data_IF_292902035232
#
_entry.id   IF_292902035232
#
_cell.length_a   1.000
_cell.length_b   1.000
_cell.length_c   1.000
_cell.angle_alpha   90.00
_cell.angle_beta   90.00
_cell.angle_gamma   90.00
#
_symmetry.space_group_name_H-M   'P 1'
#
loop_
_entity.id
_entity.type
_entity.pdbx_description
1 polymer ?
#
# COMPACT_ATOMS: atom_id res chain seq x y z
N UNK A 1 -20.75 -3.32 11.11
CA UNK A 1 -21.04 -3.16 12.74
C UNK A 1 -21.59 -1.63 13.00
N UNK A 2 -20.94 -0.35 12.59
CA UNK A 2 -21.90 0.97 12.76
C UNK A 2 -23.21 1.22 12.03
N UNK A 3 -23.77 0.26 11.13
CA UNK A 3 -24.85 0.10 10.35
C UNK A 3 -24.98 1.59 9.57
N UNK A 4 -23.81 2.45 8.99
CA UNK A 4 -23.70 3.03 7.83
C UNK A 4 -22.82 2.68 7.38
N UNK A 5 -23.46 2.11 6.41
CA UNK A 5 -23.09 1.05 4.76
C UNK A 5 -23.78 2.03 3.61
N UNK A 6 -22.27 2.53 2.83
CA UNK A 6 -22.40 3.32 1.68
C UNK A 6 -23.31 2.72 0.49
N UNK A 7 -24.08 3.22 -0.21
CA UNK A 7 -25.29 2.61 -0.71
C UNK A 7 -24.40 2.51 -2.55
N UNK A 8 -24.74 1.97 -3.23
CA UNK A 8 -24.92 1.79 -4.72
C UNK A 8 -23.75 3.23 -5.44
N UNK A 9 -24.66 4.42 -4.76
CA UNK A 9 -24.27 5.60 -5.75
C UNK A 9 -22.75 6.13 -5.49
N UNK A 10 -22.38 5.65 -3.98
CA UNK A 10 -21.09 6.16 -3.33
C UNK A 10 -19.91 5.02 -4.31
N UNK A 11 -20.30 3.73 -4.25
CA UNK A 11 -18.85 3.18 -5.33
C UNK A 11 -19.63 3.27 -6.91
N UNK A 12 -20.30 4.32 -7.40
CA UNK A 12 -20.39 4.99 -9.10
C UNK A 12 -20.11 6.35 -8.64
N UNK A 13 -19.61 6.94 -8.00
CA UNK A 13 -18.99 8.11 -7.85
C UNK A 13 -17.99 8.54 -7.21
N UNK A 14 -17.47 7.15 -6.53
CA UNK A 14 -16.19 7.48 -5.65
C UNK A 14 -15.03 8.10 -6.29
N UNK A 15 -14.72 8.06 -7.18
CA UNK A 15 -13.47 8.71 -8.10
C UNK A 15 -13.91 10.34 -8.43
N UNK A 16 -15.31 10.68 -8.60
CA UNK A 16 -15.61 12.29 -9.33
C UNK A 16 -15.44 12.58 -7.81
N UNK A 17 -15.96 12.20 -6.50
CA UNK A 17 -15.91 12.65 -4.99
C UNK A 17 -14.79 12.95 -4.85
N UNK A 18 -13.83 12.01 -4.98
CA UNK A 18 -12.87 11.95 -4.16
C UNK A 18 -11.36 12.95 -4.47
N UNK A 19 -11.79 12.95 -6.24
CA UNK A 19 -11.01 13.69 -7.18
C UNK A 19 -11.44 15.40 -6.56
N UNK A 20 -12.41 16.16 -6.21
CA UNK A 20 -13.09 17.33 -5.59
C UNK A 20 -12.10 17.82 -4.33
N UNK A 21 -12.44 15.96 -3.17
CA UNK A 21 -11.78 16.48 -2.54
C UNK A 21 -10.05 16.77 -2.12
N UNK A 22 -9.25 16.05 -3.14
CA UNK A 22 -8.19 16.36 -3.29
C UNK A 22 -7.67 17.58 -3.57
N UNK A 23 -8.37 18.35 -4.72
CA UNK A 23 -8.45 19.32 -5.03
C UNK A 23 -8.47 20.64 -3.99
N UNK A 24 -9.50 20.04 -3.30
CA UNK A 24 -10.31 20.87 -1.91
C UNK A 24 -8.69 21.27 -1.32
N UNK A 25 -8.60 19.60 -0.93
CA UNK A 25 -6.95 19.69 0.10
C UNK A 25 -5.61 20.24 -0.70
N UNK A 26 -5.85 19.93 -1.65
CA UNK A 26 -4.02 21.19 -2.52
C UNK A 26 -4.28 22.51 -2.78
N UNK A 27 -5.49 22.86 -2.90
CA UNK A 27 -5.70 24.73 -2.55
C UNK A 27 -5.70 24.69 -1.05
N UNK A 28 -6.08 24.47 0.09
CA UNK A 28 -5.73 24.31 1.24
C UNK A 28 -4.65 24.26 1.59
N UNK A 29 -3.80 23.14 1.25
CA UNK A 29 -2.03 22.75 1.65
C UNK A 29 -1.35 23.63 0.79
N UNK A 30 -1.40 24.40 -0.43
CA UNK A 30 -0.74 25.38 -1.04
C UNK A 30 -0.91 27.09 -0.82
N UNK A 31 -2.04 27.24 -0.48
CA UNK A 31 -2.74 28.84 -0.12
C UNK A 31 -2.80 28.65 1.57
N UNK A 32 -3.19 28.27 1.97
CA UNK A 32 -4.09 28.17 3.39
C UNK A 32 -5.99 28.50 3.17
N UNK A 33 -6.29 28.33 1.81
CA UNK A 33 -7.82 28.48 1.48
C UNK A 33 -8.24 27.84 0.58
N UNK A 34 -9.19 27.59 0.58
CA UNK A 34 -10.05 26.82 -0.69
C UNK A 34 -11.36 28.08 -0.29
N UNK A 35 -12.02 28.10 -1.64
CA UNK A 35 -13.50 28.76 -2.47
C UNK A 35 -14.21 27.32 -2.89
N UNK A 36 -13.39 26.39 -3.22
CA UNK A 36 -13.94 26.01 -4.51
C UNK A 36 -15.55 25.47 -4.11
N UNK A 37 -16.40 25.26 -5.42
CA UNK A 37 -17.39 24.99 -5.61
C UNK A 37 -17.68 23.57 -6.97
N UNK A 38 -17.80 22.72 -6.46
CA UNK A 38 -17.91 21.46 -7.40
C UNK A 38 -19.30 20.90 -7.33
N UNK A 39 -19.21 19.64 -7.27
CA UNK A 39 -20.61 19.07 -7.34
C UNK A 39 -20.94 18.14 -5.63
N UNK A 40 -19.55 17.97 -5.14
CA UNK A 40 -20.00 17.22 -4.26
C UNK A 40 -19.47 18.39 -2.69
N UNK A 41 -18.45 18.94 -3.12
CA UNK A 41 -18.08 19.91 -1.75
C UNK A 41 -17.94 21.49 -2.56
N UNK A 42 -18.34 22.37 -1.74
CA UNK A 42 -18.66 23.82 -1.98
C UNK A 42 -18.29 24.48 -0.70
N UNK A 43 -17.18 24.91 -0.88
CA UNK A 43 -16.26 25.80 0.33
C UNK A 43 -16.40 27.24 0.37
N UNK A 44 -16.73 27.89 1.16
CA UNK A 44 -17.07 29.25 1.45
C UNK A 44 -16.00 29.74 2.35
N UNK A 45 -15.09 30.43 1.77
CA UNK A 45 -13.80 30.90 3.09
C UNK A 45 -13.34 29.76 3.75
N UNK A 46 -13.10 28.71 3.30
CA UNK A 46 -12.83 27.54 4.10
C UNK A 46 -11.32 27.65 3.90
N UNK A 47 -10.59 27.43 5.63
CA UNK A 47 -9.22 27.98 6.10
C UNK A 47 -8.69 26.80 6.37
N UNK A 48 -6.78 26.53 6.13
CA UNK A 48 -5.70 25.63 7.14
C UNK A 48 -4.98 26.80 7.79
N UNK A 49 -4.63 26.16 8.45
CA UNK A 49 -3.52 26.88 9.58
C UNK A 49 -2.99 26.24 10.33
N UNK A 50 -1.54 25.91 10.99
CA UNK A 50 -0.72 26.12 9.67
C UNK A 50 -0.45 25.24 8.67
N UNK A 51 0.03 26.29 7.39
CA UNK A 51 0.26 25.70 6.51
C UNK A 51 1.30 24.86 6.62
N UNK A 52 1.45 23.77 5.41
CA UNK A 52 2.58 22.63 5.41
C UNK A 52 3.66 23.46 5.28
N UNK A 53 4.87 23.37 5.38
CA UNK A 53 6.13 23.91 5.14
C UNK A 53 6.87 23.21 3.78
N UNK A 54 6.46 21.52 3.51
CA UNK A 54 6.79 20.93 2.51
C UNK A 54 5.38 20.03 1.69
N UNK A 55 5.83 20.25 0.55
CA UNK A 55 4.92 19.00 -0.20
C UNK A 55 4.63 17.85 0.58
N UNK A 56 3.12 17.76 0.82
CA UNK A 56 2.65 16.48 1.67
C UNK A 56 2.18 15.37 0.03
N UNK A 57 3.00 14.17 0.37
CA UNK A 57 2.60 13.52 -1.00
C UNK A 57 1.10 12.88 -0.87
N UNK A 58 0.52 12.17 -1.97
CA UNK A 58 -0.44 11.77 -1.85
C UNK A 58 -0.43 10.31 -2.21
N UNK A 59 -0.92 9.29 -1.78
CA UNK A 59 -0.43 7.75 -1.81
C UNK A 59 -2.56 7.51 -2.18
N UNK A 60 -2.73 6.97 -3.19
CA UNK A 60 -3.73 6.71 -3.93
C UNK A 60 -3.49 4.91 -3.63
N UNK A 61 -4.80 4.00 -3.02
CA UNK A 61 -4.83 2.91 -3.03
C UNK A 61 -5.61 1.85 -4.27
N UNK A 62 -5.72 2.45 -5.49
CA UNK A 62 -6.64 1.97 -6.35
C UNK A 62 -6.31 0.95 -6.99
N UNK A 63 -6.07 -0.42 -7.49
CA UNK A 63 -5.51 -1.12 -8.64
C UNK A 63 -6.31 -1.45 -9.66
N UNK A 64 -7.56 -1.46 -9.33
CA UNK A 64 -8.42 -1.34 -10.98
C UNK A 64 -8.25 -0.15 -11.65
N UNK A 65 -8.60 -0.73 -13.01
CA UNK A 65 -8.41 -0.01 -13.75
C UNK A 65 -8.75 1.61 -13.93
N UNK A 66 -10.21 2.14 -13.41
CA UNK A 66 -10.48 3.59 -12.62
C UNK A 66 -9.72 4.07 -11.49
N UNK A 67 -9.08 3.04 -10.70
CA UNK A 67 -8.08 3.63 -10.08
C UNK A 67 -7.13 3.88 -10.00
N UNK A 68 -6.38 3.17 -11.28
CA UNK A 68 -4.87 3.02 -11.65
C UNK A 68 -5.32 4.93 -12.14
N UNK A 69 -6.31 4.51 -13.09
CA UNK A 69 -6.02 6.12 -13.78
C UNK A 69 -6.70 7.71 -12.89
N UNK A 70 -7.11 7.06 -11.91
CA UNK A 70 -7.45 8.07 -10.71
C UNK A 70 -6.21 8.12 -9.70
N UNK A 71 -5.60 7.52 -9.84
CA UNK A 71 -3.94 7.93 -9.25
C UNK A 71 -2.92 8.54 -10.15
N UNK A 72 -3.12 8.06 -11.51
CA UNK A 72 -2.34 8.67 -12.62
C UNK A 72 -2.44 10.26 -12.88
N UNK A 73 -3.58 10.39 -12.29
CA UNK A 73 -4.42 11.62 -12.50
C UNK A 73 -3.96 12.85 -11.04
N UNK A 74 -3.80 12.34 -10.10
CA UNK A 74 -4.10 13.06 -8.58
C UNK A 74 -2.86 12.72 -7.62
N UNK A 75 -2.70 11.07 -7.62
CA UNK A 75 -1.51 10.85 -6.47
C UNK A 75 0.15 11.52 -6.72
N UNK A 76 1.10 10.86 -6.03
CA UNK A 76 2.60 10.81 -6.35
C UNK A 76 2.56 9.08 -5.95
N UNK A 77 2.53 8.76 -5.51
CA UNK A 77 2.16 6.81 -5.68
C UNK A 77 1.32 6.15 -5.42
N UNK A 78 1.00 5.16 -5.65
CA UNK A 78 0.30 3.95 -5.70
C UNK A 78 0.45 2.74 -5.09
N UNK A 79 -0.67 2.83 -4.43
CA UNK A 79 -0.26 1.40 -3.32
C UNK A 79 -0.63 0.21 -3.86
N UNK A 80 -0.38 -0.65 -3.61
CA UNK A 80 -0.09 -2.25 -4.04
C UNK A 80 0.21 -3.15 -3.50
N UNK A 81 -0.62 -3.84 -3.49
CA UNK A 81 0.37 -5.44 -2.63
C UNK A 81 0.76 -6.18 -3.04
N UNK A 82 1.59 -6.58 -1.93
CA UNK A 82 2.73 -7.97 -2.16
C UNK A 82 1.92 -9.34 -2.54
N UNK A 83 2.52 -9.74 -3.58
CA UNK A 83 1.88 -11.77 -3.64
C UNK A 83 2.96 -12.12 -3.07
N UNK A 84 1.96 -13.48 -2.77
CA UNK A 84 2.68 -14.75 -2.40
C UNK A 84 3.52 -14.88 -1.29
N UNK A 85 4.09 -15.98 -0.99
CA UNK A 85 5.46 -16.09 0.14
C UNK A 85 6.67 -16.32 -0.37
N UNK A 86 7.76 -14.93 0.05
CA UNK A 86 9.04 -15.24 -0.70
C UNK A 86 8.57 -15.15 -2.24
N UNK A 87 7.95 -14.31 -2.71
CA UNK A 87 8.15 -14.09 -3.89
C UNK A 87 8.00 -12.35 -3.93
N UNK A 88 9.11 -11.69 -3.80
CA UNK A 88 9.56 -10.42 -3.25
C UNK A 88 8.92 -9.34 -4.77
N UNK A 89 8.93 -10.27 -5.83
CA UNK A 89 9.00 -9.41 -7.48
C UNK A 89 7.60 -9.58 -8.12
N UNK A 90 6.79 -10.43 -7.29
CA UNK A 90 5.29 -11.09 -7.83
C UNK A 90 4.37 -9.76 -8.36
N UNK A 91 4.21 -8.30 -7.48
CA UNK A 91 3.99 -7.22 -7.81
C UNK A 91 3.92 -6.08 -9.24
N UNK A 92 5.16 -6.91 -9.54
CA UNK A 92 6.06 -5.70 -10.49
C UNK A 92 4.95 -5.97 -12.16
N UNK A 93 4.20 -6.87 -12.53
CA UNK A 93 3.15 -6.64 -13.51
C UNK A 93 2.03 -5.31 -12.99
N UNK A 94 2.16 -5.42 -11.95
CA UNK A 94 1.24 -4.09 -11.33
C UNK A 94 1.74 -2.96 -11.06
N UNK A 95 3.49 -3.01 -11.30
CA UNK A 95 3.77 -1.67 -11.19
C UNK A 95 4.05 -1.59 -12.40
N UNK A 96 4.42 -2.24 -13.09
CA UNK A 96 4.26 -1.50 -14.68
C UNK A 96 2.66 -1.43 -15.79
N UNK A 97 1.90 -1.55 -15.07
CA UNK A 97 0.78 -1.26 -15.86
C UNK A 97 0.07 0.08 -15.09
N UNK A 98 0.87 -0.12 -13.77
CA UNK A 98 1.01 1.71 -13.14
C UNK A 98 1.30 2.98 -14.15
N UNK A 99 2.84 2.26 -14.82
CA UNK A 99 3.25 3.16 -15.04
C UNK A 99 3.22 3.49 -16.93
N UNK A 100 2.60 2.68 -17.02
CA UNK A 100 1.38 2.62 -18.61
C UNK A 100 0.73 3.50 -18.27
N UNK A 101 -0.20 3.88 -17.68
CA UNK A 101 -1.29 4.40 -17.29
C UNK A 101 -0.67 6.09 -17.04
N UNK A 102 0.21 6.16 -15.72
CA UNK A 102 0.73 7.21 -15.61
C UNK A 102 1.36 7.88 -16.82
N UNK A 103 2.17 7.26 -17.71
CA UNK A 103 2.67 7.92 -18.85
C UNK A 103 1.60 8.53 -19.87
N UNK A 104 0.54 7.83 -19.87
CA UNK A 104 -0.44 8.47 -20.68
C UNK A 104 -1.35 9.81 -20.25
N UNK A 105 -1.55 9.61 -19.13
CA UNK A 105 -1.38 10.99 -18.22
C UNK A 105 -0.68 12.09 -18.17
N UNK A 106 0.67 11.69 -19.00
CA UNK A 106 1.59 12.43 -18.96
C UNK A 106 2.44 12.76 -17.60
N UNK A 107 2.43 11.65 -16.90
CA UNK A 107 2.75 11.87 -14.97
C UNK A 107 3.54 10.96 -14.78
N UNK A 108 4.52 11.49 -14.07
CA UNK A 108 5.23 10.15 -13.26
C UNK A 108 4.79 9.89 -12.06
N UNK A 109 4.28 8.32 -11.85
CA UNK A 109 3.31 8.16 -10.33
C UNK A 109 4.34 6.57 -10.01
N UNK A 110 4.96 6.11 -8.93
CA UNK A 110 5.53 5.37 -8.06
C UNK A 110 4.48 4.20 -7.98
N UNK A 111 5.22 3.12 -7.86
CA UNK A 111 4.30 2.13 -6.29
C UNK A 111 4.66 2.37 -5.43
N UNK A 112 3.92 1.72 -4.53
CA UNK A 112 4.82 1.60 -2.83
C UNK A 112 3.98 0.25 -2.75
N UNK A 113 4.66 -0.84 -2.12
CA UNK A 113 4.08 -1.99 -2.40
C UNK A 113 3.97 -2.06 -0.71
N UNK A 114 3.08 -2.99 -0.04
CA UNK A 114 2.70 -3.79 1.05
C UNK A 114 3.30 -5.28 1.05
N UNK A 115 4.41 -5.40 2.21
CA UNK A 115 4.97 -6.22 2.48
C UNK A 115 4.57 -6.45 4.26
N UNK A 116 4.14 -7.91 4.18
CA UNK A 116 4.58 -8.77 5.80
C UNK A 116 5.76 -9.40 5.59
N UNK A 117 6.32 -9.25 6.74
CA UNK A 117 7.85 -9.78 6.80
C UNK A 117 7.63 -10.37 8.75
N UNK A 118 8.14 -11.39 8.56
CA UNK A 118 8.49 -12.46 9.53
C UNK A 118 9.56 -12.96 9.47
N UNK A 119 10.23 -12.13 10.36
CA UNK A 119 12.24 -12.76 10.24
C UNK A 119 12.31 -13.52 11.50
N UNK A 120 13.48 -13.89 11.71
CA UNK A 120 13.62 -14.60 12.69
C UNK A 120 15.20 -14.85 12.60
N UNK A 121 16.53 -15.35 13.50
CA UNK A 121 17.76 -16.12 13.43
C UNK A 121 18.06 -16.88 12.17
N UNK A 122 17.30 -17.35 12.26
CA UNK A 122 17.40 -18.48 10.80
C UNK A 122 16.01 -18.53 10.31
N UNK A 123 16.53 -19.31 8.85
CA UNK A 123 14.82 -18.90 7.74
C UNK A 123 14.19 -20.75 8.26
N UNK A 124 14.69 -21.52 9.41
CA UNK A 124 13.64 -22.85 9.79
C UNK A 124 12.66 -21.90 10.87
N UNK A 125 13.21 -21.28 11.75
CA UNK A 125 12.48 -20.26 13.37
C UNK A 125 11.58 -19.41 12.31
N UNK A 126 11.59 -18.64 11.31
CA UNK A 126 10.88 -17.81 10.44
C UNK A 126 9.72 -18.80 9.70
N UNK A 127 10.41 -19.75 9.40
CA UNK A 127 8.92 -21.01 8.86
C UNK A 127 8.53 -21.31 9.95
N UNK A 128 9.22 -21.50 10.54
CA UNK A 128 8.20 -22.69 11.78
C UNK A 128 6.98 -21.82 12.26
N UNK A 129 7.57 -20.26 12.36
CA UNK A 129 6.32 -18.91 13.01
C UNK A 129 5.13 -19.11 11.99
N UNK A 130 5.69 -18.97 10.49
CA UNK A 130 4.83 -19.06 9.17
C UNK A 130 3.40 -20.26 9.37
N UNK A 131 4.42 -21.69 9.88
CA UNK A 131 3.47 -22.23 9.76
C UNK A 131 2.76 -22.38 10.99
N UNK A 132 2.81 -22.16 12.06
CA UNK A 132 1.95 -22.00 13.89
C UNK A 132 1.53 -20.83 12.93
N UNK A 133 1.20 -19.75 12.34
CA UNK A 133 -0.09 -18.81 12.32
C UNK A 133 -0.63 -19.55 10.85
N UNK A 134 -0.15 -20.29 9.91
CA UNK A 134 -1.33 -21.31 9.47
C UNK A 134 -2.31 -21.92 9.80
N UNK A 135 -1.63 -22.75 11.12
CA UNK A 135 -2.76 -23.40 11.74
C UNK A 135 -3.69 -23.11 12.42
N UNK A 136 -2.64 -21.97 13.18
CA UNK A 136 -3.78 -21.32 14.14
C UNK A 136 -4.80 -20.53 13.19
N UNK A 137 -4.68 -20.16 12.16
CA UNK A 137 -5.64 -19.22 11.74
C UNK A 137 -7.18 -19.17 11.85
N UNK A 138 -8.02 -18.39 12.17
CA UNK A 138 -9.56 -18.13 12.41
C UNK A 138 -10.21 -18.03 11.40
N UNK A 139 -10.69 -19.64 10.62
CA UNK A 139 -11.39 -19.35 9.52
C UNK A 139 -12.66 -18.42 9.52
N UNK A 140 -13.08 -18.46 10.72
CA UNK A 140 -14.61 -17.67 10.77
C UNK A 140 -14.39 -16.16 10.49
N UNK A 141 -12.95 -15.85 11.20
CA UNK A 141 -13.18 -14.32 10.94
C UNK A 141 -12.56 -14.51 9.12
N UNK A 142 -11.95 -15.28 9.04
CA UNK A 142 -11.14 -14.91 7.43
C UNK A 142 -12.80 -14.94 6.46
N UNK A 143 -13.71 -15.53 6.76
CA UNK A 143 -14.72 -15.93 5.78
C UNK A 143 -15.57 -14.79 6.24
N UNK A 144 -15.41 -14.34 7.52
CA UNK A 144 -16.36 -12.55 8.14
C UNK A 144 -15.85 -11.39 6.77
N UNK A 145 -14.55 -11.42 6.53
CA UNK A 145 -13.77 -10.34 6.16
C UNK A 145 -13.92 -10.55 4.51
N UNK A 146 -13.77 -11.63 4.14
CA UNK A 146 -13.68 -12.02 2.99
C UNK A 146 -15.35 -11.56 2.24
N UNK A 147 -16.22 -11.94 2.74
CA UNK A 147 -17.92 -11.72 2.67
C UNK A 147 -17.82 -10.36 2.56
N UNK A 148 -16.91 -9.58 3.44
CA UNK A 148 -17.30 -8.05 3.29
C UNK A 148 -16.77 -7.22 2.09
N UNK A 149 -15.52 -7.72 1.69
CA UNK A 149 -15.42 -7.86 0.21
C UNK A 149 -15.82 -7.74 -0.85
N UNK A 150 -16.93 -8.96 -0.76
CA UNK A 150 -18.33 -9.21 -1.92
C UNK A 150 -19.33 -7.89 -1.97
N UNK A 151 -19.37 -7.03 -0.87
CA UNK A 151 -20.11 -5.91 -0.93
C UNK A 151 -20.35 -4.94 -2.05
N UNK A 152 -19.14 -5.16 -2.78
CA UNK A 152 -19.09 -4.18 -3.66
C UNK A 152 -19.34 -4.81 -4.94
N UNK A 153 -20.61 -5.27 -5.79
CA UNK A 153 -21.26 -6.16 -6.84
C UNK A 153 -20.68 -5.54 -8.25
N UNK A 154 -20.35 -4.18 -8.28
CA UNK A 154 -19.74 -3.67 -9.38
C UNK A 154 -17.49 -4.14 -9.65
N UNK A 155 -17.19 -3.83 -8.76
CA UNK A 155 -15.77 -4.20 -8.41
C UNK A 155 -15.31 -5.54 -9.50
N UNK A 156 -14.68 -5.00 -10.44
CA UNK A 156 -14.11 -6.16 -11.55
C UNK A 156 -13.13 -6.76 -11.28
N UNK A 157 -13.02 -8.03 -11.78
CA UNK A 157 -11.88 -9.14 -11.53
C UNK A 157 -10.61 -9.16 -11.31
N UNK A 158 -10.04 -7.62 -11.11
CA UNK A 158 -9.10 -7.08 -11.01
C UNK A 158 -8.66 -6.41 -9.97
N UNK A 159 -9.53 -6.38 -8.73
CA UNK A 159 -9.68 -5.37 -7.73
C UNK A 159 -8.67 -6.35 -6.56
N UNK A 160 -8.02 -5.50 -5.73
CA UNK A 160 -7.63 -6.33 -4.87
C UNK A 160 -7.92 -7.17 -3.76
N UNK A 161 -9.70 -6.66 -3.48
CA UNK A 161 -10.23 -7.48 -2.23
C UNK A 161 -10.69 -8.68 -2.88
N UNK A 162 -10.23 -9.16 -4.42
CA UNK A 162 -10.67 -10.39 -4.62
C UNK A 162 -9.74 -11.51 -4.58
N UNK A 163 -8.22 -10.74 -5.10
CA UNK A 163 -7.03 -11.40 -4.50
C UNK A 163 -6.90 -11.38 -2.50
N UNK A 164 -7.20 -10.92 -2.03
CA UNK A 164 -6.47 -10.91 -0.63
C UNK A 164 -8.77 -11.68 0.00
N UNK A 165 -9.03 -12.08 -0.61
CA UNK A 165 -10.15 -13.01 -0.47
C UNK A 165 -10.22 -14.54 -1.13
N UNK A 166 -9.21 -14.41 -1.58
CA UNK A 166 -8.95 -16.48 -2.29
C UNK A 166 -8.91 -17.09 -1.00
N UNK A 167 -9.99 -18.13 -0.59
CA UNK A 167 -9.88 -18.61 0.47
C UNK A 167 -8.40 -19.92 0.58
N UNK A 168 -8.45 -20.04 -0.31
CA UNK A 168 -7.28 -21.16 -0.08
C UNK A 168 -6.00 -21.08 0.36
N UNK A 169 -5.55 -19.59 0.21
CA UNK A 169 -4.06 -19.51 0.66
C UNK A 169 -4.24 -18.32 1.52
N UNK A 170 -5.42 -17.74 2.11
CA UNK A 170 -5.57 -16.82 3.39
C UNK A 170 -5.44 -16.98 4.44
N UNK A 171 -4.28 -16.55 5.19
CA UNK A 171 -3.70 -16.85 6.51
C UNK A 171 -3.45 -15.52 7.02
N UNK A 172 -3.34 -14.26 6.15
CA UNK A 172 -3.04 -12.72 6.18
C UNK A 172 -3.28 -11.99 5.44
N UNK A 173 -4.64 -12.15 4.46
CA UNK A 173 -5.68 -11.81 3.60
C UNK A 173 -4.75 -11.87 2.38
N UNK A 174 -3.85 -12.90 1.87
CA UNK A 174 -3.12 -13.34 0.59
C UNK A 174 -1.98 -11.55 0.52
N UNK A 175 -1.91 -11.11 1.54
CA UNK A 175 -1.01 -10.33 1.50
C UNK A 175 0.81 -10.77 0.96
N UNK A 176 1.67 -9.97 0.43
CA UNK A 176 3.12 -10.32 -0.19
C UNK A 176 3.80 -10.79 1.28
N UNK A 177 4.36 -11.87 1.56
CA UNK A 177 4.93 -11.85 2.68
C UNK A 177 6.67 -12.58 2.51
N UNK A 178 7.44 -11.91 3.17
CA UNK A 178 9.03 -12.53 3.01
C UNK A 178 9.06 -13.08 4.69
N UNK A 179 9.50 -14.63 4.76
CA UNK A 179 9.85 -15.31 5.66
C UNK A 179 11.14 -15.61 5.61
N UNK A 180 11.89 -15.49 6.44
CA UNK A 180 13.04 -15.97 6.39
C UNK A 180 14.25 -15.29 7.65
N UNK A 181 15.45 -15.72 7.26
CA UNK A 181 16.44 -15.05 8.68
C UNK A 181 16.77 -13.20 8.32
N UNK A 182 17.22 -12.68 9.12
CA UNK A 182 17.60 -11.41 8.58
C UNK A 182 17.98 -10.82 7.38
N UNK A 183 19.04 -11.92 7.39
CA UNK A 183 19.37 -11.75 6.09
C UNK A 183 19.17 -12.39 4.64
N UNK A 184 18.49 -13.31 4.73
CA UNK A 184 17.28 -13.49 3.43
C UNK A 184 16.04 -12.85 3.01
N UNK A 185 15.63 -12.18 4.41
CA UNK A 185 14.42 -10.99 4.19
C UNK A 185 15.40 -9.75 3.76
N UNK A 186 16.42 -9.15 4.08
CA UNK A 186 17.06 -8.32 3.42
C UNK A 186 17.14 -8.45 1.78
N UNK A 187 18.30 -9.92 1.52
CA UNK A 187 17.92 -9.91 0.34
C UNK A 187 16.80 -10.17 -0.55
N UNK A 188 15.93 -10.59 -0.02
CA UNK A 188 14.15 -10.38 -0.88
C UNK A 188 13.84 -8.64 -0.94
N UNK A 189 13.78 -8.09 0.20
CA UNK A 189 13.97 -6.42 0.31
C UNK A 189 14.81 -5.56 -1.13
N UNK A 190 16.17 -6.45 -1.25
CA UNK A 190 16.99 -5.76 -2.43
C UNK A 190 16.57 -6.03 -3.68
N UNK A 191 15.63 -7.47 -3.64
CA UNK A 191 14.85 -7.95 -5.14
C UNK A 191 13.38 -6.61 -5.35
N UNK A 192 12.90 -6.49 -4.33
CA UNK A 192 11.60 -5.16 -4.34
C UNK A 192 12.24 -4.54 -5.49
N UNK A 193 13.48 -3.72 -4.85
CA UNK A 193 14.18 -2.47 -5.39
C UNK A 193 14.40 -2.17 -6.73
N UNK A 194 14.63 -3.83 -7.87
CA UNK A 194 14.70 -4.06 -8.87
C UNK A 194 13.56 -3.74 -9.79
N UNK A 195 12.13 -3.94 -9.25
CA UNK A 195 11.63 -4.13 -9.73
C UNK A 195 11.14 -2.06 -10.33
N UNK A 196 10.75 -1.78 -11.39
CA UNK A 196 10.74 -0.76 -12.39
C UNK A 196 9.31 -0.02 -11.58
N UNK A 197 9.53 1.17 -10.92
CA UNK A 197 8.95 2.31 -10.81
C UNK A 197 8.46 1.64 -9.31
N UNK A 198 8.73 0.59 -8.73
CA UNK A 198 8.70 0.87 -7.73
C UNK A 198 9.59 2.02 -6.61
N UNK A 199 9.04 2.81 -6.01
CA UNK A 199 9.62 4.13 -4.87
C UNK A 199 9.69 3.96 -3.21
N UNK A 200 8.88 2.86 -3.30
CA UNK A 200 8.81 2.20 -1.70
C UNK A 200 8.29 1.15 -1.21
N UNK A 201 8.61 0.68 -0.08
CA UNK A 201 7.80 -0.52 0.69
C UNK A 201 7.70 -0.04 2.31
N UNK A 202 6.26 -0.42 1.90
CA UNK A 202 5.19 -0.24 3.17
C UNK A 202 5.03 -1.68 4.28
N UNK A 203 6.29 -1.54 5.27
CA UNK A 203 6.44 -2.91 6.02
C UNK A 203 5.56 -3.18 7.28
N UNK A 204 4.74 -4.18 7.39
CA UNK A 204 3.96 -4.71 8.64
C UNK A 204 4.94 -6.13 8.98
N UNK A 205 4.78 -6.61 10.22
CA UNK A 205 5.14 -7.36 10.84
C UNK A 205 4.40 -8.06 11.88
N UNK A 206 4.71 -9.39 11.90
CA UNK A 206 3.93 -10.23 12.95
C UNK A 206 4.12 -10.07 14.50
N UNK A 207 5.28 -9.33 14.79
CA UNK A 207 5.32 -8.88 16.24
C UNK A 207 5.93 -7.11 15.49
N UNK A 208 4.69 -6.45 16.05
CA UNK A 208 4.85 -4.77 15.26
C UNK A 208 6.38 -4.51 15.69
N UNK A 209 6.22 -4.35 17.22
CA UNK A 209 7.70 -3.38 17.85
C UNK A 209 8.78 -4.08 18.01
N UNK A 210 8.92 -5.72 17.91
CA UNK A 210 9.86 -6.10 17.74
C UNK A 210 10.50 -6.02 16.35
N UNK A 211 9.15 -6.75 15.08
CA UNK A 211 9.73 -6.63 13.83
C UNK A 211 10.47 -5.10 13.74
N UNK A 212 9.88 -4.11 14.14
CA UNK A 212 10.09 -2.83 14.13
C UNK A 212 11.79 -1.99 14.32
N UNK A 213 12.01 -3.26 15.72
CA UNK A 213 13.41 -3.01 16.28
C UNK A 213 14.53 -3.47 15.16
N UNK A 214 14.03 -5.39 15.27
CA UNK A 214 14.96 -6.27 14.51
C UNK A 214 14.97 -5.56 12.88
N UNK A 215 14.24 -4.94 12.25
CA UNK A 215 14.46 -4.18 10.83
C UNK A 215 14.97 -3.48 10.88
N UNK A 216 15.52 -2.04 11.89
CA UNK A 216 16.07 -1.05 11.98
C UNK A 216 17.61 -1.67 12.59
N UNK A 217 17.82 -2.93 13.07
CA UNK A 217 18.93 -3.46 13.95
C UNK A 217 19.46 -4.50 12.85
N UNK A 218 19.03 -5.02 12.23
CA UNK A 218 19.22 -6.71 11.95
C UNK A 218 19.06 -6.73 10.56
N UNK A 219 17.78 -6.02 9.71
CA UNK A 219 17.49 -6.65 8.74
C UNK A 219 18.46 -5.34 7.64
N UNK A 220 17.71 -3.88 7.85
CA UNK A 220 18.38 -2.55 6.90
C UNK A 220 19.80 -2.57 6.69
N UNK A 221 20.46 -2.66 7.93
CA UNK A 221 22.08 -2.94 7.50
C UNK A 221 23.00 -3.84 6.33
N UNK A 222 22.01 -4.85 6.74
CA UNK A 222 22.38 -5.98 5.33
C UNK A 222 21.70 -5.61 4.44
N UNK A 223 20.89 -5.08 4.20
CA UNK A 223 20.10 -4.45 2.55
C UNK A 223 21.15 -3.80 1.82
N UNK A 224 21.53 -3.93 0.36
CA UNK A 224 22.64 -3.47 -0.21
C UNK A 224 22.25 -1.91 -1.58
N UNK A 225 20.42 -1.99 -1.28
CA UNK A 225 20.06 -1.13 -1.61
C UNK A 225 19.73 0.42 -0.83
N UNK A 226 19.76 0.05 0.47
CA UNK A 226 20.44 0.96 1.83
C UNK A 226 21.51 1.75 2.09
N UNK A 227 22.56 1.26 1.43
CA UNK A 227 24.20 1.43 1.92
C UNK A 227 23.94 3.01 1.94
N UNK A 228 23.97 3.39 0.80
CA UNK A 228 23.91 5.00 0.50
C UNK A 228 23.53 5.57 1.17
N UNK A 229 22.13 5.28 2.21
CA UNK A 229 21.74 6.09 2.94
C UNK A 229 22.23 6.06 4.41
N UNK A 230 22.69 5.03 5.01
CA UNK A 230 23.65 4.52 5.90
C UNK A 230 25.15 5.65 5.97
N UNK A 231 25.74 5.90 4.56
CA UNK A 231 26.77 6.39 4.68
C UNK A 231 26.51 7.96 4.40
N UNK A 232 25.39 8.50 4.99
CA UNK A 232 24.56 9.78 4.90
C UNK A 232 24.56 9.99 6.51
N UNK A 233 24.27 9.09 6.92
CA UNK A 233 23.88 9.45 8.55
C UNK A 233 24.91 9.37 9.28
N UNK A 234 25.99 8.45 8.78
CA UNK A 234 27.16 8.70 9.83
C UNK A 234 28.08 9.92 9.35
N UNK A 235 27.45 10.76 8.88
CA UNK A 235 28.20 12.38 8.37
C UNK A 235 27.81 13.67 9.19
N UNK A 236 26.37 13.73 10.31
CA UNK A 236 25.84 14.38 10.85
C UNK A 236 26.38 13.95 12.27
#
# INVERSE_FOLDING_TARGET
QMGMWPGDEFFSNRYEYLGEYIKVCKELWETGKSDFKGEHFQMDDCRMLPMPQKKIPIICAGQSTAGMEFSAQHADYNFCFGKGVNTPTAFAPTSERLISVAQKAGRDVGSVVLIMVIADETDEKAMAKWEMYKEGKDQSALDWMTNQGAVDKKSGKDTNIRDMTDPTSAVNLNMGTLVGSFASVAAMLDEIDTVPGCEGVLLTFDEFIQGMDDFGQKIQPLMTSRQHLTAAAAVV
#
